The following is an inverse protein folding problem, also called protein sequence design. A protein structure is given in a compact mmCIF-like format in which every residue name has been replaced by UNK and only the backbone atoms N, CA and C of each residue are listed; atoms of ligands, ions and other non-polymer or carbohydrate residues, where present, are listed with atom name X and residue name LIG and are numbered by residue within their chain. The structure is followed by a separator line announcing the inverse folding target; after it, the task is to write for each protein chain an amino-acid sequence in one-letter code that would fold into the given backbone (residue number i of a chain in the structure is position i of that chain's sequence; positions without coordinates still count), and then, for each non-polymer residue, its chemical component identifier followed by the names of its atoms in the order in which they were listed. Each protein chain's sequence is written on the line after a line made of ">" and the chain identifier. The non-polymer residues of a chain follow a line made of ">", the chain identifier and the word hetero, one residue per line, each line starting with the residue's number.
data_IF_603653075714
#
_entry.id   IF_603653075714
#
_cell.length_a   1.000
_cell.length_b   1.000
_cell.length_c   1.000
_cell.angle_alpha   90.00
_cell.angle_beta   90.00
_cell.angle_gamma   90.00
#
_symmetry.space_group_name_H-M   'P 1'
#
loop_
_entity.id
_entity.type
_entity.pdbx_description
1 polymer ?
#
# COMPACT_ATOMS: atom_id res chain seq x y z
N UNK A 1 24.57 0.45 -42.95
CA UNK A 1 24.00 -0.40 -41.48
C UNK A 1 23.22 0.32 -40.31
N UNK A 2 22.16 -0.04 -40.32
CA UNK A 2 21.18 0.18 -39.49
C UNK A 2 21.69 0.19 -37.70
N UNK A 3 22.28 1.46 -36.98
CA UNK A 3 22.33 1.71 -35.78
C UNK A 3 21.35 0.59 -34.86
N UNK A 4 21.76 -0.66 -33.83
CA UNK A 4 20.87 -1.13 -33.61
C UNK A 4 20.89 -0.32 -31.81
N UNK A 5 20.07 0.24 -31.45
CA UNK A 5 20.68 1.21 -29.93
C UNK A 5 20.26 -0.18 -28.93
N UNK A 6 21.52 -0.15 -28.43
CA UNK A 6 21.33 -1.32 -26.82
C UNK A 6 20.02 -0.91 -26.18
N UNK A 7 19.08 -2.37 -26.05
CA UNK A 7 18.27 -2.11 -25.13
C UNK A 7 18.59 -1.40 -23.80
N UNK A 8 17.55 -0.37 -23.74
CA UNK A 8 17.90 0.54 -22.33
C UNK A 8 17.73 -0.63 -20.75
N UNK A 9 18.06 -0.20 -19.75
CA UNK A 9 18.49 -0.99 -19.06
C UNK A 9 16.95 -1.16 -18.02
N UNK A 10 15.51 -1.77 -18.69
CA UNK A 10 14.52 -1.95 -17.77
C UNK A 10 14.57 -2.85 -16.92
N UNK A 11 15.79 -3.63 -16.82
CA UNK A 11 15.98 -4.60 -15.79
C UNK A 11 15.78 -4.03 -14.03
N UNK A 12 16.80 -2.98 -13.93
CA UNK A 12 16.91 -2.68 -12.86
C UNK A 12 16.04 -1.91 -11.67
N UNK A 13 14.86 -1.35 -12.28
CA UNK A 13 13.92 -1.00 -11.81
C UNK A 13 12.72 -1.93 -11.42
N UNK A 14 13.33 -3.06 -12.25
CA UNK A 14 12.15 -4.24 -11.97
C UNK A 14 12.10 -5.56 -10.93
N UNK A 15 13.84 -5.25 -11.22
CA UNK A 15 14.38 -6.64 -10.59
C UNK A 15 14.62 -5.99 -8.99
N UNK A 16 14.36 -4.35 -8.62
CA UNK A 16 15.07 -3.87 -7.42
C UNK A 16 13.04 -3.93 -6.64
N UNK A 17 12.07 -3.41 -7.59
CA UNK A 17 10.38 -3.65 -7.12
C UNK A 17 10.08 -5.34 -6.80
N UNK A 18 10.83 -6.15 -7.67
CA UNK A 18 10.90 -7.39 -7.33
C UNK A 18 11.12 -7.84 -5.80
N UNK A 19 12.41 -7.54 -5.61
CA UNK A 19 13.27 -7.87 -4.37
C UNK A 19 12.56 -7.02 -3.40
N UNK A 20 12.47 -5.85 -3.31
CA UNK A 20 11.49 -5.27 -2.10
C UNK A 20 10.25 -5.53 -2.00
N UNK A 21 9.16 -6.02 -3.08
CA UNK A 21 8.11 -7.14 -2.82
C UNK A 21 8.17 -8.66 -2.14
N UNK A 22 9.49 -8.95 -2.20
CA UNK A 22 9.48 -10.46 -1.80
C UNK A 22 10.06 -10.32 -0.45
N UNK A 23 10.82 -9.07 0.09
CA UNK A 23 11.13 -8.86 0.90
C UNK A 23 9.86 -8.10 1.65
N UNK A 24 9.31 -7.51 1.39
CA UNK A 24 7.94 -7.34 2.18
C UNK A 24 7.18 -8.50 2.30
N UNK A 25 6.88 -9.47 1.06
CA UNK A 25 6.24 -10.64 1.31
C UNK A 25 6.77 -11.22 2.70
N UNK A 26 8.05 -11.70 2.80
CA UNK A 26 8.46 -12.18 4.31
C UNK A 26 8.80 -11.92 5.25
N UNK A 27 8.67 -10.18 5.25
CA UNK A 27 8.17 -9.28 6.38
C UNK A 27 7.34 -9.45 6.93
N UNK A 28 5.89 -9.65 6.22
CA UNK A 28 4.65 -10.04 6.13
C UNK A 28 4.52 -11.35 6.63
N UNK A 29 4.97 -12.16 5.97
CA UNK A 29 4.63 -13.68 7.07
C UNK A 29 5.17 -13.67 8.30
N UNK A 30 6.55 -13.34 8.83
CA UNK A 30 7.26 -13.30 9.74
C UNK A 30 6.56 -12.51 11.14
N UNK A 31 6.01 -11.32 10.39
CA UNK A 31 4.94 -11.12 11.37
C UNK A 31 3.60 -11.36 12.04
N UNK A 32 2.90 -12.64 10.99
CA UNK A 32 1.88 -12.89 10.87
C UNK A 32 2.04 -14.28 11.66
N UNK A 33 3.14 -14.38 11.54
CA UNK A 33 3.66 -16.14 12.25
C UNK A 33 3.84 -15.73 14.02
N UNK A 34 4.54 -14.55 13.92
CA UNK A 34 5.47 -14.10 14.99
C UNK A 34 3.66 -13.65 16.46
N UNK A 35 2.76 -13.06 15.53
CA UNK A 35 1.41 -12.61 16.10
C UNK A 35 0.43 -14.06 16.41
N UNK A 36 0.73 -14.92 15.79
CA UNK A 36 0.30 -16.17 16.03
C UNK A 36 0.76 -16.55 17.61
N UNK A 37 1.43 -17.13 18.01
CA UNK A 37 2.53 -17.42 18.83
C UNK A 37 2.96 -16.25 20.17
N UNK A 38 2.64 -15.36 19.91
CA UNK A 38 2.82 -13.96 21.25
C UNK A 38 1.16 -14.08 22.05
N UNK A 39 1.55 -14.24 23.27
CA UNK A 39 0.36 -14.31 24.25
C UNK A 39 0.92 -12.17 24.62
N UNK A 40 -0.63 -11.59 24.64
CA UNK A 40 0.31 -10.42 24.69
C UNK A 40 -0.76 -9.86 26.73
N UNK A 41 -0.64 -9.07 27.08
CA UNK A 41 -0.87 -8.80 28.50
C UNK A 41 -1.87 -7.87 28.06
N UNK A 42 -3.08 -7.56 28.39
CA UNK A 42 -4.68 -6.85 28.26
C UNK A 42 -4.11 -4.98 27.83
N UNK A 43 -2.86 -5.00 28.86
CA UNK A 43 -2.69 -3.21 28.66
C UNK A 43 -1.62 -2.80 27.63
N UNK A 44 -1.28 -3.85 27.29
CA UNK A 44 -0.42 -4.11 26.04
C UNK A 44 -1.45 -4.45 24.81
N UNK A 45 -2.44 -5.22 24.91
CA UNK A 45 -3.16 -5.22 23.95
C UNK A 45 -3.82 -4.24 23.40
N UNK A 46 -4.33 -3.38 24.26
CA UNK A 46 -5.27 -1.65 24.41
C UNK A 46 -4.34 -0.94 23.89
N UNK A 47 -3.23 -0.76 23.98
CA UNK A 47 -1.84 -0.19 23.68
C UNK A 47 -1.83 -0.69 22.31
N UNK A 48 -1.49 -1.89 21.69
CA UNK A 48 -1.16 -1.98 20.43
C UNK A 48 -2.76 -1.72 20.18
N UNK A 49 -3.90 -1.67 20.12
CA UNK A 49 -5.33 -1.81 19.25
C UNK A 49 -5.12 0.05 18.96
N UNK A 50 -4.52 0.91 20.02
CA UNK A 50 -4.66 2.33 19.79
C UNK A 50 -3.71 2.86 18.89
N UNK A 51 -2.27 2.03 18.84
CA UNK A 51 -1.50 2.39 17.99
C UNK A 51 -2.16 1.84 16.32
N UNK A 52 -2.99 0.75 16.15
CA UNK A 52 -3.46 0.14 14.86
C UNK A 52 -3.61 1.14 14.33
N UNK A 53 -5.13 1.50 15.46
CA UNK A 53 -6.23 2.59 14.50
C UNK A 53 -5.41 3.72 14.22
N UNK A 54 -4.83 4.58 15.13
CA UNK A 54 -3.98 5.58 14.49
C UNK A 54 -3.32 5.56 13.10
N UNK A 55 -2.63 4.10 12.94
CA UNK A 55 -1.57 4.15 11.97
C UNK A 55 -2.87 3.76 11.05
N UNK A 56 -3.95 3.28 10.73
CA UNK A 56 -5.28 3.45 9.97
C UNK A 56 -5.21 5.00 9.35
N UNK A 57 -5.43 5.59 10.51
CA UNK A 57 -5.76 6.66 9.83
C UNK A 57 -4.83 7.40 9.63
N UNK A 58 -3.65 7.17 10.28
CA UNK A 58 -2.76 7.58 9.05
C UNK A 58 -2.11 7.44 7.74
N UNK A 59 -1.81 6.08 7.49
CA UNK A 59 -2.06 5.32 6.41
C UNK A 59 -2.78 5.14 5.16
N UNK A 60 -4.33 4.95 5.84
CA UNK A 60 -5.61 5.02 4.66
C UNK A 60 -5.79 6.46 4.55
N UNK A 61 -5.74 7.19 5.30
CA UNK A 61 -6.22 8.74 5.46
C UNK A 61 -5.46 9.49 4.76
N UNK A 62 -3.91 9.29 4.35
CA UNK A 62 -2.93 9.67 3.04
C UNK A 62 -3.85 8.86 1.67
N UNK A 63 -3.99 7.43 1.98
CA UNK A 63 -4.35 7.04 0.72
C UNK A 63 -5.67 7.75 -0.37
N UNK A 64 -6.38 7.82 1.14
CA UNK A 64 -7.39 8.89 0.36
C UNK A 64 -7.16 10.21 -0.29
N UNK A 65 -6.35 10.53 0.47
CA UNK A 65 -6.06 11.90 0.09
C UNK A 65 -5.08 12.13 -1.20
N UNK A 66 -4.36 10.94 -1.90
CA UNK A 66 -3.90 10.52 -2.93
C UNK A 66 -4.98 10.81 -3.97
N UNK A 67 -6.19 9.59 -3.81
CA UNK A 67 -7.38 8.98 -4.34
C UNK A 67 -8.21 10.18 -4.86
N UNK A 68 -8.14 11.16 -3.94
CA UNK A 68 -9.08 12.51 -3.61
C UNK A 68 -8.12 13.49 -4.93
N UNK A 69 -6.52 13.59 -4.62
CA UNK A 69 -6.19 14.55 -5.57
C UNK A 69 -5.80 13.68 -7.04
N UNK A 70 -6.14 12.68 -7.11
CA UNK A 70 -5.89 11.63 -8.69
C UNK A 70 -7.43 12.19 -9.23
N UNK A 71 -8.30 11.92 -8.89
CA UNK A 71 -9.88 12.61 -9.02
C UNK A 71 -9.51 13.40 -9.54
N UNK A 72 -9.41 15.14 -8.58
CA UNK A 72 -9.35 16.19 -9.45
C UNK A 72 -8.18 16.18 -10.04
N UNK A 73 -7.06 16.09 -10.45
CA UNK A 73 -6.23 15.57 -11.79
C UNK A 73 -7.20 14.98 -13.07
N UNK A 74 -8.02 14.42 -13.11
CA UNK A 74 -8.69 13.43 -14.14
C UNK A 74 -9.69 14.18 -14.61
N UNK A 75 -10.45 15.29 -13.41
CA UNK A 75 -11.39 16.31 -13.67
C UNK A 75 -10.73 17.22 -14.37
N UNK A 76 -9.55 17.41 -14.62
CA UNK A 76 -8.90 18.38 -15.05
C UNK A 76 -9.01 19.60 -14.47
N UNK A 77 -9.25 19.45 -12.72
CA UNK A 77 -9.08 20.47 -11.94
C UNK A 77 -7.57 20.89 -11.63
N UNK A 78 -6.10 19.78 -11.73
CA UNK A 78 -4.93 19.75 -11.29
C UNK A 78 -4.41 19.64 -12.57
N UNK A 79 -2.84 19.95 -12.63
CA UNK A 79 -2.32 19.78 -13.56
C UNK A 79 -1.29 18.20 -12.81
N UNK A 80 -0.76 17.57 -14.13
CA UNK A 80 -0.18 16.19 -13.78
C UNK A 80 1.11 16.55 -12.54
N UNK A 81 1.82 17.50 -12.71
CA UNK A 81 3.02 18.23 -12.30
C UNK A 81 2.49 18.71 -11.07
N UNK A 82 1.03 19.25 -10.61
CA UNK A 82 0.69 19.80 -9.58
C UNK A 82 0.17 18.01 -8.69
N UNK A 83 -0.66 17.51 -9.08
CA UNK A 83 -0.49 16.20 -8.74
C UNK A 83 0.18 14.99 -7.91
N UNK A 84 1.22 15.07 -9.32
CA UNK A 84 2.61 14.40 -8.72
C UNK A 84 3.76 14.74 -7.26
N UNK A 85 3.74 16.62 -7.23
CA UNK A 85 4.24 16.96 -6.28
C UNK A 85 3.03 17.15 -5.13
N UNK A 86 2.11 16.98 -5.11
CA UNK A 86 1.11 16.93 -3.67
C UNK A 86 1.20 15.53 -3.11
N UNK A 87 0.98 14.46 -4.05
CA UNK A 87 1.47 13.01 -3.44
C UNK A 87 2.11 12.41 -3.35
N UNK A 88 3.36 13.16 -3.62
CA UNK A 88 5.04 12.25 -3.32
C UNK A 88 5.40 12.43 -1.81
N UNK A 89 4.53 13.62 -1.10
CA UNK A 89 5.03 13.44 0.38
C UNK A 89 4.04 12.62 0.92
N UNK A 90 2.87 12.09 0.25
CA UNK A 90 1.73 11.12 0.85
C UNK A 90 2.12 9.94 1.14
N UNK A 91 3.34 9.33 0.50
CA UNK A 91 3.91 7.91 0.42
C UNK A 91 4.53 7.64 1.91
N UNK A 92 5.01 9.09 2.46
CA UNK A 92 5.42 8.23 4.05
C UNK A 92 4.76 8.15 4.86
N UNK A 93 3.35 8.77 4.85
CA UNK A 93 2.55 8.29 6.11
C UNK A 93 1.52 6.99 5.44
N UNK A 94 1.44 7.00 4.15
CA UNK A 94 1.10 5.53 4.09
C UNK A 94 2.22 4.32 4.02
N UNK A 95 3.44 4.53 3.88
CA UNK A 95 4.37 3.09 4.58
C UNK A 95 4.86 2.94 5.78
N UNK A 96 4.76 4.76 6.28
CA UNK A 96 4.16 4.52 7.67
C UNK A 96 3.16 3.71 8.52
N UNK A 97 2.24 4.16 8.21
CA UNK A 97 0.79 3.77 8.31
C UNK A 97 0.57 1.86 8.22
N UNK A 98 1.54 1.78 7.12
CA UNK A 98 1.32 0.14 6.93
C UNK A 98 2.13 -0.43 7.89
N UNK A 99 3.56 0.02 8.21
CA UNK A 99 4.77 -0.44 8.70
C UNK A 99 3.27 -0.69 10.47
N UNK A 100 3.21 1.06 10.54
CA UNK A 100 2.45 0.45 11.84
C UNK A 100 1.23 -0.47 12.65
N UNK A 101 0.15 -0.16 11.35
CA UNK A 101 -0.63 -1.67 11.27
C UNK A 101 0.21 -3.13 11.36
N UNK A 102 1.22 -3.04 10.60
CA UNK A 102 1.72 -4.49 10.87
C UNK A 102 2.42 -5.02 12.00
N UNK A 103 3.25 -3.82 12.55
CA UNK A 103 3.77 -3.99 13.58
C UNK A 103 3.13 -4.44 14.80
N UNK A 104 2.19 -3.71 15.06
CA UNK A 104 1.00 -3.13 16.54
C UNK A 104 -0.26 -4.73 16.18
N UNK A 105 -0.25 -5.25 14.88
CA UNK A 105 -1.35 -6.31 14.36
C UNK A 105 -0.39 -7.61 14.86
N UNK A 106 0.73 -8.03 15.22
CA UNK A 106 1.43 -8.72 15.99
C UNK A 106 0.77 -8.97 17.25
N UNK A 107 0.55 -7.92 18.14
CA UNK A 107 0.40 -7.32 19.50
C UNK A 107 -1.49 -8.11 19.79
N UNK A 108 -2.23 -8.21 18.45
CA UNK A 108 -3.71 -8.21 18.65
C UNK A 108 -4.13 -9.84 18.23
N UNK A 109 -3.19 -10.49 18.45
CA UNK A 109 -3.70 -11.98 18.70
C UNK A 109 -4.13 -12.91 17.58
N UNK A 110 -3.57 -12.71 16.30
CA UNK A 110 -4.40 -13.07 15.36
C UNK A 110 -4.64 -14.62 15.43
N UNK A 111 -6.40 -14.84 14.98
CA UNK A 111 -6.48 -16.09 14.85
C UNK A 111 -6.11 -16.38 13.56
N UNK A 112 -5.21 -17.01 13.26
CA UNK A 112 -5.06 -17.81 11.68
C UNK A 112 -5.78 -18.88 11.22
N UNK A 113 -6.44 -19.56 12.36
CA UNK A 113 -7.54 -20.69 12.13
C UNK A 113 -8.88 -20.01 11.32
N UNK A 114 -8.83 -18.76 11.65
CA UNK A 114 -10.05 -18.13 10.58
C UNK A 114 -9.89 -17.98 9.55
N UNK A 115 -10.91 -18.35 8.02
CA UNK A 115 -10.80 -17.99 6.95
C UNK A 115 -11.12 -16.26 7.07
N UNK A 116 -11.49 -15.49 7.70
CA UNK A 116 -11.88 -14.39 7.55
C UNK A 116 -10.55 -13.40 7.77
N UNK A 117 -9.74 -14.17 9.16
CA UNK A 117 -8.33 -13.45 9.05
C UNK A 117 -7.49 -13.65 8.55
N UNK A 118 -7.38 -14.61 7.51
CA UNK A 118 -6.39 -14.96 6.58
C UNK A 118 -6.46 -14.16 5.06
N UNK A 119 -7.98 -13.76 5.04
CA UNK A 119 -8.42 -12.49 3.82
C UNK A 119 -8.17 -11.78 4.30
N UNK A 120 -8.12 -10.97 5.71
CA UNK A 120 -7.35 -9.75 6.09
C UNK A 120 -6.50 -10.03 5.64
N UNK A 121 -5.68 -10.32 6.16
CA UNK A 121 -3.91 -10.78 6.13
C UNK A 121 -3.55 -10.46 4.50
N UNK A 122 -4.51 -11.29 3.67
CA UNK A 122 -3.91 -11.24 2.49
C UNK A 122 -4.32 -10.05 1.59
N UNK A 123 -5.58 -9.16 2.14
CA UNK A 123 -5.73 -8.28 1.73
C UNK A 123 -4.30 -7.46 2.28
N UNK A 124 -4.18 -7.02 3.14
CA UNK A 124 -3.51 -6.04 3.87
C UNK A 124 -1.39 -6.42 3.09
N UNK A 125 -1.42 -7.85 2.92
CA UNK A 125 -0.43 -8.11 1.79
C UNK A 125 -0.53 -7.79 -0.43
N UNK A 126 -1.42 -8.20 -0.07
CA UNK A 126 -2.15 -7.23 -1.58
C UNK A 126 -2.00 -5.90 -1.64
N UNK A 127 -2.39 -4.94 -0.59
CA UNK A 127 -2.26 -3.49 -0.48
C UNK A 127 -0.24 -2.94 -0.52
N UNK A 128 0.38 -3.33 0.05
CA UNK A 128 1.57 -3.73 0.23
C UNK A 128 2.47 -3.47 -0.73
N UNK A 129 1.74 -4.83 -1.75
CA UNK A 129 2.53 -5.30 -2.78
C UNK A 129 2.20 -4.06 -4.07
N UNK A 130 0.67 -3.72 -3.92
CA UNK A 130 0.47 -2.65 -4.49
C UNK A 130 1.17 -1.52 -4.04
N UNK A 131 1.39 -1.06 -3.25
CA UNK A 131 2.24 0.22 -2.87
C UNK A 131 3.66 -0.12 -3.79
N UNK A 132 4.30 -1.01 -3.80
CA UNK A 132 5.06 -0.95 -4.40
C UNK A 132 5.13 -0.37 -5.87
N UNK A 133 4.24 -1.29 -6.60
CA UNK A 133 3.93 -0.91 -7.96
C UNK A 133 3.57 0.68 -7.46
N UNK A 134 2.31 1.40 -7.06
CA UNK A 134 2.54 2.86 -6.89
C UNK A 134 3.34 3.35 -6.46
N UNK A 135 3.87 3.01 -5.75
CA UNK A 135 5.55 4.25 -6.07
C UNK A 135 5.88 3.87 -6.96
N UNK A 136 6.71 2.96 -7.88
CA UNK A 136 7.20 2.91 -8.89
C UNK A 136 5.99 3.52 -10.35
N UNK A 137 5.15 3.64 -9.92
CA UNK A 137 4.16 3.93 -11.12
C UNK A 137 4.51 5.43 -10.89
N UNK A 138 3.86 6.07 -9.59
CA UNK A 138 4.42 7.52 -9.68
C UNK A 138 5.57 8.17 -9.79
N UNK A 139 6.85 7.30 -9.69
CA UNK A 139 7.92 7.98 -10.40
C UNK A 139 8.05 7.87 -12.24
N UNK A 140 7.00 7.52 -12.47
CA UNK A 140 7.34 7.19 -14.31
C UNK A 140 6.29 8.27 -14.33
N UNK A 141 5.66 8.86 -12.95
CA UNK A 141 4.77 10.63 -13.68
C UNK A 141 5.43 11.51 -13.69
N UNK A 142 6.66 11.10 -12.47
CA UNK A 142 7.74 12.45 -12.47
C UNK A 142 8.35 12.23 -13.38
N UNK A 143 8.86 11.63 -14.31
CA UNK A 143 9.81 11.34 -15.19
C UNK A 143 9.28 12.08 -16.20
N UNK A 144 7.96 11.87 -16.36
CA UNK A 144 6.88 12.98 -17.52
C UNK A 144 7.02 14.52 -17.58
N UNK A 145 7.59 14.79 -16.53
CA UNK A 145 7.99 15.84 -16.61
C UNK A 145 6.35 17.03 -16.65
N UNK A 146 5.29 16.58 -16.43
CA UNK A 146 3.99 17.25 -16.83
C UNK A 146 3.26 17.16 -18.49
N UNK A 147 4.06 16.20 -19.02
CA UNK A 147 3.87 15.79 -20.75
C UNK A 147 2.81 14.92 -19.84
N UNK A 148 1.22 14.84 -21.21
CA UNK A 148 0.40 13.85 -21.29
C UNK A 148 1.11 12.46 -21.16
N UNK A 149 0.38 11.84 -19.94
CA UNK A 149 0.70 10.27 -19.94
C UNK A 149 -0.04 9.68 -20.71
N UNK A 150 0.60 8.47 -21.50
CA UNK A 150 0.30 7.69 -22.44
C UNK A 150 -1.32 7.14 -21.16
N UNK A 151 -2.04 6.32 -22.16
CA UNK A 151 -2.99 5.92 -22.01
C UNK A 151 -2.83 4.53 -20.81
N UNK A 152 -2.32 3.70 -20.96
CA UNK A 152 -1.40 2.62 -20.25
C UNK A 152 -1.32 2.86 -18.99
N UNK A 153 -0.30 4.39 -18.74
CA UNK A 153 0.19 4.59 -17.43
C UNK A 153 -1.24 4.66 -16.56
N UNK A 154 -2.13 5.10 -17.15
CA UNK A 154 -3.42 5.72 -16.30
C UNK A 154 -4.47 4.57 -16.31
N UNK A 155 -4.49 3.99 -17.11
CA UNK A 155 -5.26 2.12 -16.73
C UNK A 155 -4.37 1.74 -15.64
N UNK A 156 -2.81 1.66 -15.73
CA UNK A 156 -2.55 0.78 -14.11
C UNK A 156 -2.88 1.84 -12.88
N UNK A 157 -2.24 2.85 -13.10
CA UNK A 157 -2.95 3.90 -12.08
C UNK A 157 -4.28 3.66 -11.37
N UNK A 158 -5.77 3.86 -12.46
CA UNK A 158 -6.77 3.56 -11.86
C UNK A 158 -6.66 1.92 -11.25
N UNK A 159 -6.30 0.81 -12.04
CA UNK A 159 -6.28 -0.59 -11.36
C UNK A 159 -5.33 -0.37 -10.19
N UNK A 160 -4.18 0.15 -9.82
CA UNK A 160 -3.43 0.35 -8.67
C UNK A 160 -4.63 1.05 -7.44
N UNK A 161 -5.35 2.37 -7.79
CA UNK A 161 -6.28 2.69 -6.89
C UNK A 161 -7.48 1.76 -6.70
N UNK A 162 -7.97 1.03 -7.60
CA UNK A 162 -9.30 0.11 -7.34
C UNK A 162 -8.70 -0.82 -6.12
N UNK A 163 -7.75 -1.49 -6.55
CA UNK A 163 -6.59 -2.23 -5.44
C UNK A 163 -6.89 -2.19 -4.23
N UNK A 164 -5.61 -1.07 -4.18
CA UNK A 164 -6.01 -0.02 -2.96
C UNK A 164 -7.14 -0.01 -2.01
N UNK A 165 -8.22 0.44 -2.52
CA UNK A 165 -9.76 0.58 -2.08
C UNK A 165 -9.98 -0.44 -1.69
N UNK A 166 -9.85 -1.49 -2.46
CA UNK A 166 -10.39 -2.57 -1.79
C UNK A 166 -10.06 -3.16 -0.74
N UNK A 167 -8.67 -3.26 -1.11
CA UNK A 167 -7.68 -4.17 -0.27
C UNK A 167 -8.15 -3.15 1.25
N UNK A 168 -8.00 -1.74 1.42
CA UNK A 168 -8.22 -0.94 2.19
C UNK A 168 -9.80 -1.14 2.99
N UNK A 169 -10.54 -0.84 2.12
CA UNK A 169 -12.01 -1.45 2.58
C UNK A 169 -12.37 -2.42 3.38
N UNK A 170 -11.67 -3.23 2.45
CA UNK A 170 -12.21 -4.77 2.62
C UNK A 170 -11.36 -5.15 4.24
N UNK A 171 -10.35 -5.17 4.29
CA UNK A 171 -9.33 -5.49 5.59
C UNK A 171 -10.23 -4.30 6.65
N UNK A 172 -10.49 -3.14 6.47
CA UNK A 172 -11.27 -2.35 7.76
C UNK A 172 -12.52 -3.32 8.11
N UNK A 173 -13.69 -3.72 7.00
CA UNK A 173 -14.41 -4.03 7.37
C UNK A 173 -14.61 -5.41 8.10
N UNK A 174 -13.49 -6.34 7.68
CA UNK A 174 -13.28 -7.62 7.85
C UNK A 174 -12.35 -7.48 9.43
N UNK A 175 -11.63 -6.27 9.97
CA UNK A 175 -11.43 -5.63 10.88
C UNK A 175 -12.61 -5.63 11.65
N UNK A 176 -13.56 -4.70 11.42
CA UNK A 176 -14.78 -4.54 12.24
C UNK A 176 -15.50 -5.61 12.70
N UNK A 177 -15.87 -6.36 11.79
CA UNK A 177 -17.06 -7.46 11.87
C UNK A 177 -16.39 -8.52 13.09
N UNK A 178 -14.77 -9.16 12.70
CA UNK A 178 -14.03 -9.77 14.01
C UNK A 178 -13.76 -9.40 15.38
N UNK A 179 -14.28 -7.93 15.47
CA UNK A 179 -14.81 -7.72 16.63
C UNK A 179 -16.05 -7.60 17.30
N UNK A 180 -16.78 -7.92 16.68
CA UNK A 180 -18.13 -8.05 17.08
C UNK A 180 -18.79 -9.58 17.01
N UNK A 181 -17.84 -10.08 17.07
CA UNK A 181 -18.11 -12.07 16.64
C UNK A 181 -16.88 -12.65 17.81
#
# INVERSE_FOLDING_TARGET
>A
MPHLDPPAPLSGSAARSAAVSVGLAALWAACAWTGSHVQTDPALHTAALFVHLAALVVGFGAVLAIDYLGLLWMLGQRTLRQFVDLTAPLHVPVWAGLAGLTFSGILLEPNLDSGLTQVKLALVLLIALNGVHATALHRRFEDLDGTHPPQHLLVRGGVSAAISQLGWWGSVLIGFYNTQH
#
